data_IF_159625466670
#
_entry.id   IF_159625466670
#
_cell.length_a   1.000
_cell.length_b   1.000
_cell.length_c   1.000
_cell.angle_alpha   90.00
_cell.angle_beta   90.00
_cell.angle_gamma   90.00
#
_symmetry.space_group_name_H-M   'P 1'
#
loop_
_entity.id
_entity.type
_entity.pdbx_description
1 polymer ?
#
# COMPACT_ATOMS: atom_id res chain seq x y z
N UNK A 1 81.84 3.67 -7.68
CA UNK A 1 82.69 2.13 -7.50
C UNK A 1 81.60 1.87 -6.44
N UNK A 2 81.63 0.18 -6.75
CA UNK A 2 80.30 -0.52 -6.70
C UNK A 2 79.93 -1.98 -5.11
N UNK A 3 78.77 -2.25 -5.36
CA UNK A 3 79.09 -3.46 -5.70
C UNK A 3 77.25 -3.85 -5.90
N UNK A 4 76.60 -4.53 -7.06
CA UNK A 4 76.47 -5.91 -7.80
C UNK A 4 75.83 -6.68 -7.37
N UNK A 5 74.85 -7.00 -7.80
CA UNK A 5 74.53 -8.08 -8.33
C UNK A 5 74.43 -9.39 -7.10
N UNK A 6 73.25 -10.46 -7.40
CA UNK A 6 72.43 -11.10 -9.16
C UNK A 6 71.16 -11.87 -8.44
N UNK A 7 70.57 -12.06 -9.25
CA UNK A 7 69.71 -13.28 -9.42
C UNK A 7 68.53 -13.58 -8.82
N UNK A 8 67.73 -14.03 -9.05
CA UNK A 8 67.13 -14.64 -10.43
C UNK A 8 65.37 -14.50 -10.45
N UNK A 9 64.86 -14.48 -11.48
CA UNK A 9 63.76 -14.87 -11.60
C UNK A 9 63.12 -16.19 -11.66
N UNK A 10 62.10 -16.88 -11.49
CA UNK A 10 60.77 -16.66 -13.14
C UNK A 10 60.05 -16.45 -13.15
N UNK A 11 59.34 -15.71 -14.35
CA UNK A 11 58.41 -15.67 -15.26
C UNK A 11 57.70 -17.07 -15.28
N UNK A 12 56.29 -17.01 -15.34
CA UNK A 12 55.16 -17.38 -15.97
C UNK A 12 54.26 -16.89 -15.82
N UNK A 13 53.79 -16.79 -17.25
CA UNK A 13 52.23 -17.01 -17.90
C UNK A 13 51.64 -15.58 -18.08
N UNK A 14 52.18 -14.67 -19.14
CA UNK A 14 51.45 -14.31 -20.22
C UNK A 14 51.58 -15.14 -20.93
N UNK A 15 50.19 -15.13 -21.85
CA UNK A 15 49.63 -15.71 -23.49
C UNK A 15 49.45 -17.26 -23.15
N UNK A 16 47.80 -17.05 -23.14
CA UNK A 16 46.99 -18.33 -24.28
C UNK A 16 46.03 -18.05 -23.45
N UNK A 17 44.81 -17.23 -24.36
CA UNK A 17 43.51 -16.82 -24.49
C UNK A 17 43.41 -16.16 -25.78
N UNK A 18 43.60 -16.46 -27.02
CA UNK A 18 43.03 -16.40 -28.57
C UNK A 18 41.56 -15.95 -28.10
N UNK A 19 41.36 -14.67 -28.83
CA UNK A 19 40.02 -13.81 -28.85
C UNK A 19 39.12 -14.57 -29.83
N UNK A 20 38.68 -15.01 -29.64
CA UNK A 20 36.98 -16.04 -30.76
C UNK A 20 36.27 -14.53 -29.77
N UNK A 21 35.83 -13.25 -30.90
CA UNK A 21 34.83 -12.52 -30.56
C UNK A 21 33.62 -13.13 -31.16
N UNK A 22 32.32 -13.72 -30.25
CA UNK A 22 31.25 -14.18 -30.64
C UNK A 22 30.75 -13.16 -30.22
N UNK A 23 29.61 -12.76 -31.57
CA UNK A 23 28.97 -11.64 -31.83
C UNK A 23 27.90 -11.88 -30.73
N UNK A 24 27.17 -10.92 -29.98
CA UNK A 24 26.14 -11.44 -29.21
C UNK A 24 24.46 -11.54 -30.08
N UNK A 25 24.20 -12.88 -29.27
CA UNK A 25 22.69 -13.84 -29.91
C UNK A 25 21.62 -12.72 -29.80
N UNK A 26 20.91 -11.49 -30.63
CA UNK A 26 19.59 -11.57 -29.91
C UNK A 26 18.92 -12.11 -29.21
N UNK A 27 18.85 -12.46 -27.99
CA UNK A 27 17.92 -13.54 -27.03
C UNK A 27 16.82 -12.08 -26.94
N UNK A 28 15.88 -12.46 -28.26
CA UNK A 28 14.21 -11.98 -28.05
C UNK A 28 14.31 -12.12 -26.07
N UNK A 29 13.61 -10.30 -26.20
CA UNK A 29 12.76 -10.16 -25.14
C UNK A 29 11.94 -10.76 -24.28
N UNK A 30 12.40 -11.90 -23.07
CA UNK A 30 11.13 -12.55 -21.84
C UNK A 30 9.84 -11.42 -22.24
N UNK A 31 8.70 -12.49 -22.72
CA UNK A 31 7.32 -11.52 -22.38
C UNK A 31 7.38 -11.22 -20.98
N UNK A 32 7.04 -10.04 -21.12
CA UNK A 32 6.48 -9.56 -19.62
C UNK A 32 5.71 -9.91 -18.57
N UNK A 33 6.47 -11.09 -17.34
CA UNK A 33 5.58 -12.40 -15.95
C UNK A 33 4.40 -11.38 -16.38
N UNK A 34 3.23 -12.43 -16.91
CA UNK A 34 1.60 -12.01 -16.35
C UNK A 34 1.59 -11.44 -14.93
N UNK A 35 1.15 -10.55 -14.87
CA UNK A 35 0.50 -10.13 -13.29
C UNK A 35 -0.23 -11.52 -12.84
N UNK A 36 0.84 -11.66 -11.71
CA UNK A 36 0.48 -12.57 -10.88
C UNK A 36 -0.85 -12.30 -10.40
N UNK A 37 -1.99 -12.90 -10.37
CA UNK A 37 -3.37 -12.68 -10.08
C UNK A 37 -3.21 -12.69 -8.77
N UNK A 38 -2.76 -11.50 -8.10
CA UNK A 38 -2.92 -11.19 -6.60
C UNK A 38 -3.86 -12.19 -6.02
N UNK A 39 -3.96 -13.24 -5.09
CA UNK A 39 -5.13 -13.51 -4.30
C UNK A 39 -5.26 -12.55 -3.22
N UNK A 40 -7.10 -12.36 -3.74
CA UNK A 40 -7.32 -11.56 -3.10
C UNK A 40 -6.92 -11.30 -1.18
N UNK A 41 -5.52 -10.54 -1.29
CA UNK A 41 -5.23 -10.63 0.66
C UNK A 41 -5.71 -9.82 1.13
N UNK A 42 -6.17 -10.62 2.38
CA UNK A 42 -6.73 -10.12 3.17
C UNK A 42 -6.52 -8.72 3.54
N UNK A 43 -7.34 -7.73 2.62
CA UNK A 43 -7.25 -5.97 3.28
C UNK A 43 -7.53 -6.05 4.55
N UNK A 44 -6.06 -5.27 4.55
CA UNK A 44 -5.80 -5.37 6.05
C UNK A 44 -6.72 -5.15 7.54
N UNK A 45 -7.82 -4.23 7.03
CA UNK A 45 -9.03 -4.38 7.27
C UNK A 45 -9.32 -6.12 8.17
N UNK A 46 -9.49 -6.81 7.75
CA UNK A 46 -10.07 -8.36 7.70
C UNK A 46 -9.31 -8.78 9.07
N UNK A 47 -8.32 -8.64 9.13
CA UNK A 47 -6.96 -9.09 10.00
C UNK A 47 -6.97 -7.69 11.39
N UNK A 48 -7.52 -6.86 10.99
CA UNK A 48 -7.67 -5.61 12.05
C UNK A 48 -8.83 -6.12 12.45
N UNK A 49 -10.04 -6.77 11.92
CA UNK A 49 -11.61 -6.76 12.70
C UNK A 49 -11.41 -8.19 13.33
N UNK A 50 -10.67 -8.99 13.09
CA UNK A 50 -10.05 -10.70 13.76
C UNK A 50 -9.46 -10.21 15.39
N UNK A 51 -8.47 -8.79 15.10
CA UNK A 51 -7.95 -8.90 16.66
C UNK A 51 -8.99 -7.85 17.29
N UNK A 52 -9.86 -7.02 16.94
CA UNK A 52 -10.60 -6.31 17.70
C UNK A 52 -11.79 -7.32 18.27
N UNK A 53 -12.25 -8.33 17.32
CA UNK A 53 -13.19 -9.38 17.31
C UNK A 53 -11.89 -10.17 18.88
N UNK A 54 -11.05 -10.24 18.63
CA UNK A 54 -10.75 -11.17 19.89
C UNK A 54 -10.43 -10.41 20.93
N UNK A 55 -10.22 -8.79 20.91
CA UNK A 55 -10.26 -7.80 22.12
C UNK A 55 -11.79 -7.96 23.02
N UNK A 56 -12.78 -7.74 21.72
CA UNK A 56 -14.02 -7.69 22.10
C UNK A 56 -14.19 -9.05 22.80
N UNK A 57 -14.11 -10.51 22.38
CA UNK A 57 -14.15 -11.45 22.90
C UNK A 57 -12.97 -12.22 24.12
N UNK A 58 -12.15 -11.38 24.76
CA UNK A 58 -11.36 -11.69 25.63
C UNK A 58 -11.93 -10.50 26.70
N UNK A 59 -12.07 -9.20 26.63
CA UNK A 59 -12.89 -8.38 27.27
C UNK A 59 -14.65 -8.84 27.97
N UNK A 60 -15.23 -9.70 27.02
CA UNK A 60 -16.27 -10.15 27.56
C UNK A 60 -16.50 -11.71 28.39
N UNK A 61 -15.50 -12.31 27.63
CA UNK A 61 -14.62 -13.59 28.73
C UNK A 61 -14.34 -13.29 30.00
N UNK A 62 -13.70 -12.15 30.37
CA UNK A 62 -13.01 -11.78 31.37
C UNK A 62 -14.03 -11.28 32.40
N UNK A 63 -14.79 -10.31 31.80
CA UNK A 63 -16.45 -10.13 32.24
C UNK A 63 -17.36 -10.98 32.53
N UNK A 64 -17.33 -12.19 31.95
CA UNK A 64 -18.32 -13.64 31.97
C UNK A 64 -17.56 -14.11 33.35
N UNK A 65 -16.20 -14.02 33.65
CA UNK A 65 -15.46 -14.97 34.84
C UNK A 65 -15.55 -14.48 35.87
N UNK A 66 -15.28 -12.70 35.92
CA UNK A 66 -15.80 -11.93 37.40
C UNK A 66 -16.86 -12.34 37.92
N UNK A 67 -18.16 -11.93 37.14
CA UNK A 67 -19.48 -11.96 36.86
C UNK A 67 -19.93 -13.53 37.88
N UNK A 68 -19.09 -14.52 37.39
CA UNK A 68 -18.82 -15.80 37.98
C UNK A 68 -18.35 -15.56 39.38
N UNK A 69 -17.09 -15.14 39.63
CA UNK A 69 -16.64 -15.21 41.21
C UNK A 69 -17.15 -14.07 42.03
N UNK A 70 -17.82 -13.48 41.44
CA UNK A 70 -19.00 -12.65 41.97
C UNK A 70 -20.40 -13.30 42.82
N UNK A 71 -20.68 -14.21 41.82
CA UNK A 71 -21.63 -14.81 42.06
C UNK A 71 -21.42 -16.06 43.18
N UNK A 72 -19.81 -16.27 42.73
CA UNK A 72 -19.59 -17.97 43.74
C UNK A 72 -19.29 -17.56 44.63
N UNK A 73 -18.87 -16.18 45.13
CA UNK A 73 -18.49 -15.43 46.79
C UNK A 73 -19.88 -14.41 47.41
N UNK A 74 -20.74 -14.81 46.71
CA UNK A 74 -21.82 -14.29 47.26
C UNK A 74 -21.54 -12.29 47.85
N UNK A 75 -21.03 -12.23 46.50
CA UNK A 75 -21.18 -10.44 46.65
C UNK A 75 -22.12 -9.89 46.73
N UNK A 76 -22.08 -8.41 46.98
CA UNK A 76 -23.30 -7.79 47.37
C UNK A 76 -23.67 -7.52 46.17
N UNK A 77 -24.82 -6.82 46.00
CA UNK A 77 -25.91 -6.53 44.23
C UNK A 77 -25.37 -6.11 43.85
N UNK A 78 -24.55 -4.70 44.48
CA UNK A 78 -23.74 -3.85 44.29
C UNK A 78 -22.64 -3.82 43.39
N UNK A 79 -21.98 -4.91 43.45
CA UNK A 79 -20.94 -5.09 43.05
C UNK A 79 -20.91 -5.60 41.14
N UNK A 80 -22.27 -6.30 41.34
CA UNK A 80 -22.55 -7.27 39.28
C UNK A 80 -23.44 -5.63 39.10
N UNK A 81 -23.93 -4.38 39.95
CA UNK A 81 -24.53 -3.23 38.71
C UNK A 81 -23.11 -2.67 38.71
N UNK A 82 -22.04 -2.50 39.32
CA UNK A 82 -20.48 -1.78 38.83
C UNK A 82 -20.29 -2.88 37.68
N UNK A 83 -20.32 -4.05 37.67
CA UNK A 83 -19.78 -4.63 36.80
C UNK A 83 -20.77 -4.76 35.36
N UNK A 84 -21.72 -4.51 35.48
CA UNK A 84 -22.75 -4.05 34.09
C UNK A 84 -22.47 -2.33 33.67
N UNK A 85 -22.27 -1.76 34.80
CA UNK A 85 -22.11 -0.83 34.39
C UNK A 85 -20.80 -0.58 33.70
N UNK A 86 -19.77 -1.31 34.09
CA UNK A 86 -18.18 -1.24 33.52
C UNK A 86 -18.66 -1.95 31.80
N UNK A 87 -19.43 -2.47 31.94
CA UNK A 87 -19.05 -3.61 30.69
C UNK A 87 -20.43 -2.39 29.79
N UNK A 88 -21.58 -1.63 29.97
CA UNK A 88 -22.57 -0.93 29.14
C UNK A 88 -21.38 0.38 29.14
N UNK A 89 -20.36 0.66 29.66
CA UNK A 89 -19.71 1.70 29.55
C UNK A 89 -17.95 1.51 28.24
N UNK A 90 -18.07 -0.07 28.28
CA UNK A 90 -17.03 -0.54 27.52
C UNK A 90 -18.24 -0.98 26.27
N UNK A 91 -19.25 -1.02 26.22
CA UNK A 91 -19.91 -0.71 24.77
C UNK A 91 -20.35 0.27 24.42
N UNK A 92 -20.50 1.16 24.93
CA UNK A 92 -20.91 2.98 24.67
C UNK A 92 -19.69 3.66 24.13
N UNK A 93 -18.74 3.52 24.93
CA UNK A 93 -17.52 4.83 25.14
C UNK A 93 -16.31 4.09 24.55
N UNK A 94 -15.77 2.80 25.38
CA UNK A 94 -14.65 1.83 25.01
C UNK A 94 -14.23 1.67 23.73
N UNK A 95 -15.36 0.73 23.33
CA UNK A 95 -15.52 -0.27 22.17
C UNK A 95 -15.54 0.79 20.68
N UNK A 96 -15.99 1.78 20.81
CA UNK A 96 -16.62 2.61 19.67
C UNK A 96 -14.84 3.72 19.80
N UNK A 97 -14.05 4.21 21.14
CA UNK A 97 -13.07 4.72 21.01
C UNK A 97 -11.78 3.90 20.46
N UNK A 98 -12.03 2.41 20.40
CA UNK A 98 -11.43 1.94 20.19
C UNK A 98 -11.06 1.24 18.84
N UNK A 99 -12.19 1.34 18.03
CA UNK A 99 -12.86 1.51 16.64
C UNK A 99 -12.64 2.82 15.67
N UNK A 100 -11.63 4.19 16.32
CA UNK A 100 -11.80 4.95 16.09
C UNK A 100 -13.38 5.71 15.83
N UNK A 101 -14.31 5.15 15.72
CA UNK A 101 -15.87 6.03 16.11
C UNK A 101 -16.05 7.02 16.79
N UNK A 102 -15.23 7.17 17.67
CA UNK A 102 -15.64 8.08 18.79
C UNK A 102 -14.00 9.06 18.72
N UNK A 103 -14.60 10.23 19.74
CA UNK A 103 -13.41 10.81 19.71
C UNK A 103 -12.34 10.42 21.37
N UNK A 104 -11.12 10.85 21.45
CA UNK A 104 -10.18 10.38 22.33
C UNK A 104 -10.72 10.38 23.61
N UNK A 105 -12.06 11.51 23.83
CA UNK A 105 -12.43 12.15 25.04
C UNK A 105 -13.54 11.06 25.43
N UNK A 106 -14.14 10.36 24.82
CA UNK A 106 -14.87 9.30 25.18
C UNK A 106 -14.38 8.04 26.34
N UNK A 107 -13.06 7.84 25.00
CA UNK A 107 -11.94 6.50 25.70
C UNK A 107 -11.58 7.31 27.28
N UNK A 108 -11.23 8.50 27.48
CA UNK A 108 -10.79 8.76 28.50
C UNK A 108 -11.92 8.47 29.79
N UNK A 109 -12.86 8.88 29.30
CA UNK A 109 -14.71 9.08 30.12
C UNK A 109 -14.40 7.51 30.55
N UNK A 110 -14.33 6.46 29.58
CA UNK A 110 -14.65 5.42 29.63
C UNK A 110 -13.35 5.04 30.82
N UNK A 111 -12.28 5.01 30.45
CA UNK A 111 -11.12 4.69 31.45
C UNK A 111 -11.62 5.41 32.80
N UNK A 112 -11.77 6.52 33.36
CA UNK A 112 -12.19 7.42 34.70
C UNK A 112 -13.44 6.35 34.99
N UNK A 113 -14.42 6.30 34.54
CA UNK A 113 -15.46 5.11 34.96
C UNK A 113 -14.58 3.33 35.51
N UNK A 114 -14.27 2.98 34.22
CA UNK A 114 -13.18 1.55 34.52
C UNK A 114 -12.97 1.89 35.57
N UNK A 115 -11.79 2.66 35.97
CA UNK A 115 -11.14 2.97 37.31
C UNK A 115 -11.27 2.85 38.14
N UNK A 116 -12.57 3.97 38.75
CA UNK A 116 -13.42 4.18 39.63
C UNK A 116 -14.01 2.72 40.07
N UNK A 117 -14.85 1.94 38.97
CA UNK A 117 -15.25 0.91 39.13
C UNK A 117 -14.49 -0.37 39.49
N UNK A 118 -13.50 -0.24 38.80
CA UNK A 118 -12.29 -1.68 39.75
C UNK A 118 -12.73 -1.10 40.67
N UNK A 119 -11.52 -0.04 41.30
CA UNK A 119 -11.71 0.41 42.92
C UNK A 119 -12.41 0.09 43.55
N UNK A 120 -13.79 0.16 43.25
CA UNK A 120 -14.87 0.14 44.00
C UNK A 120 -15.00 -1.23 44.46
N UNK A 121 -14.70 -2.29 43.27
CA UNK A 121 -14.80 -3.38 42.76
C UNK A 121 -13.80 -4.27 44.60
N UNK A 122 -12.53 -3.67 43.78
CA UNK A 122 -11.57 -4.49 44.57
C UNK A 122 -11.70 -3.73 46.39
N UNK A 123 -12.84 -3.10 46.58
CA UNK A 123 -12.96 -2.92 48.60
C UNK A 123 -14.14 -4.22 48.79
N UNK A 124 -14.59 -5.20 47.88
CA UNK A 124 -15.55 -6.01 47.74
C UNK A 124 -15.31 -7.54 48.27
N UNK A 125 -14.34 -8.08 47.58
CA UNK A 125 -14.07 -9.33 47.99
C UNK A 125 -11.84 -9.73 47.55
N UNK A 126 -11.50 -10.53 48.13
CA UNK A 126 -10.43 -10.77 47.68
C UNK A 126 -10.21 -11.11 46.01
N UNK A 127 -10.55 -11.33 45.98
CA UNK A 127 -10.79 -11.96 44.33
C UNK A 127 -10.82 -11.06 42.99
N UNK A 128 -11.60 -9.92 43.33
CA UNK A 128 -12.12 -8.66 42.65
C UNK A 128 -11.14 -7.69 42.00
N UNK A 129 -9.72 -7.76 42.27
CA UNK A 129 -8.59 -7.16 41.47
C UNK A 129 -8.59 -7.70 40.21
N UNK A 130 -9.33 -8.98 40.55
CA UNK A 130 -8.85 -9.78 38.64
C UNK A 130 -9.52 -8.62 37.92
N UNK A 131 -10.06 -7.83 37.65
CA UNK A 131 -10.86 -6.58 37.36
C UNK A 131 -10.21 -5.88 36.50
N UNK A 132 -8.78 -5.75 37.42
CA UNK A 132 -8.15 -5.08 36.88
C UNK A 132 -7.09 -5.26 35.19
N UNK A 133 -7.11 -7.03 35.35
CA UNK A 133 -6.92 -7.70 33.72
C UNK A 133 -7.95 -7.09 32.76
N UNK A 134 -9.04 -6.52 32.96
CA UNK A 134 -9.84 -5.72 31.95
C UNK A 134 -9.39 -4.35 31.70
N UNK A 135 -9.00 -3.87 32.75
CA UNK A 135 -8.78 -2.28 32.39
C UNK A 135 -7.39 -1.87 32.65
N UNK A 136 -6.41 -2.39 32.33
CA UNK A 136 -5.12 -2.51 31.83
C UNK A 136 -4.64 -2.28 30.87
N UNK A 137 -4.81 -3.45 29.83
CA UNK A 137 -5.10 -3.79 28.36
C UNK A 137 -5.82 -2.27 27.66
N UNK A 138 -6.86 -2.25 28.20
CA UNK A 138 -7.60 -0.73 27.52
C UNK A 138 -6.85 0.01 28.17
N UNK A 139 -6.20 0.51 29.36
CA UNK A 139 -5.09 1.94 29.60
C UNK A 139 -4.20 2.36 28.39
N UNK A 140 -3.62 0.89 28.09
CA UNK A 140 -2.41 1.05 26.89
C UNK A 140 -3.10 1.47 25.24
N UNK A 141 -4.32 0.87 25.09
CA UNK A 141 -4.75 1.21 23.87
C UNK A 141 -5.36 2.14 23.61
N UNK A 142 -5.96 3.04 24.88
CA UNK A 142 -6.45 4.45 24.59
C UNK A 142 -5.64 5.36 25.20
N UNK A 143 -5.05 5.63 26.21
CA UNK A 143 -3.94 6.89 26.55
C UNK A 143 -2.27 6.52 25.89
N UNK A 144 -2.47 7.81 25.38
CA UNK A 144 -1.00 8.25 24.82
C UNK A 144 -0.81 9.39 25.33
N UNK A 145 0.58 9.69 25.27
CA UNK A 145 1.94 8.67 25.00
C UNK A 145 1.78 6.92 25.92
N UNK A 146 2.98 6.20 25.53
CA UNK A 146 3.06 5.36 26.41
C UNK A 146 3.85 5.25 27.76
N UNK A 147 4.22 6.52 27.85
CA UNK A 147 4.66 6.65 29.19
C UNK A 147 3.14 6.97 30.43
N UNK A 148 2.45 8.03 29.50
CA UNK A 148 1.22 8.33 30.34
C UNK A 148 0.73 6.84 30.52
N UNK A 149 0.40 6.11 29.77
CA UNK A 149 -0.54 4.36 29.96
C UNK A 149 0.24 4.30 31.05
N UNK A 150 1.86 3.82 31.28
CA UNK A 150 2.38 3.23 32.48
C UNK A 150 2.13 3.72 33.83
N UNK A 151 2.35 5.56 33.59
CA UNK A 151 2.04 5.88 35.23
C UNK A 151 0.38 5.76 35.31
N UNK A 152 -0.17 5.63 34.47
CA UNK A 152 -1.86 5.42 34.90
C UNK A 152 -2.12 4.00 35.36
N UNK A 153 -1.64 3.12 34.75
CA UNK A 153 -1.65 1.58 35.30
C UNK A 153 -0.68 1.67 36.62
N UNK A 154 0.22 2.46 36.76
CA UNK A 154 0.98 2.45 37.90
C UNK A 154 0.00 2.56 38.95
N UNK A 155 -0.39 3.95 38.70
CA UNK A 155 -1.05 4.52 39.75
C UNK A 155 -2.49 4.01 40.61
N UNK A 156 -3.04 3.17 39.17
CA UNK A 156 -4.36 2.80 39.29
C UNK A 156 -3.94 1.25 40.17
N UNK A 157 -2.57 0.48 40.09
CA UNK A 157 -2.50 -0.84 40.53
C UNK A 157 -1.87 -0.67 42.41
N UNK A 158 -1.34 0.44 42.22
CA UNK A 158 -0.79 1.20 43.59
C UNK A 158 -2.03 1.20 44.31
N UNK A 159 -3.09 1.82 44.02
CA UNK A 159 -4.40 2.18 44.97
C UNK A 159 -5.16 1.06 45.10
N UNK A 160 -5.38 0.13 43.90
CA UNK A 160 -5.93 -0.96 44.34
C UNK A 160 -5.18 -1.76 45.76
N UNK A 161 -3.81 -1.87 45.44
CA UNK A 161 -3.09 -2.68 46.64
C UNK A 161 -3.41 -1.79 48.01
N UNK A 162 -3.04 -0.42 47.86
CA UNK A 162 -3.37 0.44 48.93
C UNK A 162 -4.65 0.34 49.87
N UNK A 163 -6.01 0.22 49.17
CA UNK A 163 -7.23 -0.32 49.45
C UNK A 163 -7.20 -1.58 49.78
N UNK A 164 -6.86 -2.59 49.39
CA UNK A 164 -6.43 -3.92 49.86
C UNK A 164 -5.99 -4.19 50.68
N UNK A 165 -4.67 -3.68 51.15
CA UNK A 165 -4.17 -3.60 52.49
C UNK A 165 -4.76 -2.74 53.74
N UNK A 166 -5.17 -1.73 53.20
CA UNK A 166 -6.03 -0.96 53.95
C UNK A 166 -6.95 -1.63 54.96
N UNK A 167 -7.84 -2.33 54.33
CA UNK A 167 -9.30 -3.50 54.70
C UNK A 167 -8.28 -4.86 55.39
N UNK A 168 -7.02 -5.26 54.68
CA UNK A 168 -6.81 -6.70 55.59
C UNK A 168 -5.64 -6.17 56.63
N UNK A 169 -5.60 -7.17 57.29
CA UNK A 169 -4.41 -6.63 58.73
C UNK A 169 -2.93 -7.32 57.54
N UNK A 170 -1.95 -5.92 57.96
CA UNK A 170 -0.39 -5.83 57.28
C UNK A 170 0.11 -7.58 57.58
N UNK A 171 0.19 -8.29 56.85
CA UNK A 171 1.13 -9.61 56.99
C UNK A 171 1.55 -10.31 56.16
N UNK A 172 3.06 -10.83 56.48
CA UNK A 172 3.86 -11.22 54.61
C UNK A 172 3.35 -11.98 54.07
N UNK A 173 2.17 -12.85 54.14
CA UNK A 173 1.46 -13.93 53.77
C UNK A 173 0.57 -12.90 52.53
N UNK A 174 0.11 -11.75 52.63
CA UNK A 174 -0.71 -10.85 52.38
C UNK A 174 0.08 -9.81 51.23
N UNK A 175 1.27 -9.46 51.51
CA UNK A 175 2.08 -8.95 50.50
C UNK A 175 2.69 -9.88 50.02
N UNK A 176 3.21 -11.02 49.95
CA UNK A 176 3.12 -12.17 49.16
C UNK A 176 2.21 -12.44 47.90
N UNK A 177 1.08 -12.30 47.98
CA UNK A 177 -0.09 -12.74 47.76
C UNK A 177 -0.04 -11.44 46.13
N UNK A 178 -0.25 -10.20 47.12
CA UNK A 178 -0.29 -9.22 46.58
C UNK A 178 1.01 -8.93 45.28
N UNK A 179 2.17 -9.43 45.48
CA UNK A 179 3.57 -9.57 45.04
C UNK A 179 3.41 -10.11 43.90
N UNK A 180 2.44 -12.04 44.15
CA UNK A 180 2.29 -12.68 42.75
C UNK A 180 1.50 -12.08 42.22
N UNK A 181 0.15 -11.48 42.49
CA UNK A 181 -0.76 -11.28 41.62
C UNK A 181 -0.23 -9.98 40.89
N UNK A 182 0.53 -8.79 41.47
CA UNK A 182 1.29 -7.94 40.24
C UNK A 182 1.98 -8.28 39.43
N UNK A 183 2.99 -9.05 40.02
CA UNK A 183 3.87 -9.94 39.10
C UNK A 183 3.31 -10.83 37.96
N UNK A 184 2.21 -11.04 38.44
CA UNK A 184 1.25 -11.47 36.94
C UNK A 184 0.55 -10.73 36.08
N UNK A 185 -0.12 -9.73 36.59
CA UNK A 185 -1.43 -8.37 36.18
C UNK A 185 0.04 -7.59 35.18
N UNK A 186 1.44 -7.41 35.87
CA UNK A 186 1.92 -6.72 35.08
C UNK A 186 2.93 -7.24 34.15
N UNK A 187 2.97 -8.70 34.04
CA UNK A 187 3.40 -9.39 32.80
C UNK A 187 2.39 -9.39 31.66
N UNK A 188 1.12 -9.65 32.24
CA UNK A 188 0.29 -9.62 31.25
C UNK A 188 0.33 -8.14 30.28
N UNK A 189 -0.01 -7.67 31.39
CA UNK A 189 -0.11 -5.76 31.26
C UNK A 189 1.33 -5.65 29.62
N UNK A 190 2.16 -5.86 30.53
CA UNK A 190 3.37 -5.87 29.05
C UNK A 190 3.30 -6.58 28.11
N UNK A 191 2.96 -7.58 27.97
CA UNK A 191 2.81 -8.76 26.75
C UNK A 191 1.69 -8.33 25.87
N UNK A 192 0.49 -7.52 26.66
CA UNK A 192 -0.23 -7.09 25.87
C UNK A 192 0.18 -5.42 25.33
N UNK A 193 0.69 -4.94 25.97
CA UNK A 193 1.10 -3.49 25.91
C UNK A 193 2.15 -3.69 24.40
N UNK A 194 2.72 -4.85 24.74
CA UNK A 194 4.09 -4.76 23.62
C UNK A 194 3.43 -5.42 22.00
N UNK A 195 2.35 -6.25 22.50
CA UNK A 195 1.49 -6.98 21.40
C UNK A 195 0.89 -5.43 20.57
N UNK A 196 0.12 -4.76 21.12
CA UNK A 196 -0.82 -3.64 20.65
C UNK A 196 0.30 -2.77 20.10
N UNK A 197 1.02 -2.34 20.54
CA UNK A 197 2.15 -1.42 19.90
C UNK A 197 2.99 -1.87 18.59
N UNK A 198 3.34 -3.56 18.73
CA UNK A 198 3.84 -3.78 17.65
C UNK A 198 2.60 -3.98 16.22
N UNK A 199 1.55 -4.39 16.81
CA UNK A 199 0.56 -4.15 16.12
C UNK A 199 0.40 -2.95 15.41
N UNK A 200 0.39 -2.09 16.25
CA UNK A 200 -0.34 -0.34 15.72
C UNK A 200 1.11 0.05 14.33
N UNK A 201 2.15 -0.54 15.11
CA UNK A 201 3.61 -0.01 13.99
C UNK A 201 3.46 -0.52 12.58
N UNK A 202 3.33 -2.22 12.52
CA UNK A 202 3.12 -2.94 11.48
C UNK A 202 1.94 -2.59 11.17
N UNK A 203 0.68 -2.29 11.37
CA UNK A 203 -0.58 -1.77 10.48
C UNK A 203 0.38 -0.54 9.68
N UNK A 204 0.54 0.70 10.53
CA UNK A 204 0.56 2.01 9.78
C UNK A 204 1.46 1.94 8.15
N UNK A 205 2.91 0.31 8.75
CA UNK A 205 3.88 0.63 8.10
C UNK A 205 3.76 -0.33 6.72
N UNK A 206 2.33 -1.37 7.02
CA UNK A 206 1.73 -1.78 5.97
C UNK A 206 1.04 -1.11 4.74
N UNK A 207 0.20 0.33 5.40
CA UNK A 207 -0.66 1.14 5.19
C UNK A 207 -0.28 1.77 4.25
N UNK A 208 1.24 2.41 4.58
CA UNK A 208 2.00 3.12 3.89
C UNK A 208 2.39 2.45 2.60
N UNK A 209 3.27 1.10 2.90
CA UNK A 209 3.34 0.67 1.60
C UNK A 209 2.69 0.29 0.62
N UNK A 210 1.24 0.12 0.76
CA UNK A 210 0.06 -0.07 -0.30
C UNK A 210 -0.24 1.31 -0.82
N UNK A 211 -0.30 2.22 -0.05
CA UNK A 211 -0.13 3.69 -0.74
C UNK A 211 0.49 3.53 -1.93
N UNK A 212 2.01 3.49 -1.16
CA UNK A 212 3.30 3.79 -1.97
C UNK A 212 3.14 2.70 -3.51
N UNK A 213 2.44 1.68 -3.23
CA UNK A 213 1.83 0.54 -4.27
C UNK A 213 1.22 1.03 -5.25
N UNK A 214 0.12 1.30 -4.95
CA UNK A 214 -0.55 2.07 -5.37
C UNK A 214 -0.37 3.42 -5.81
N UNK A 215 0.27 4.23 -5.71
CA UNK A 215 0.82 5.18 -6.63
C UNK A 215 1.93 5.17 -7.66
N UNK A 216 2.73 4.17 -7.04
CA UNK A 216 3.64 3.57 -8.55
C UNK A 216 3.08 3.13 -9.91
N UNK A 217 2.03 1.72 -9.37
CA UNK A 217 1.01 1.31 -10.34
C UNK A 217 0.67 2.80 -11.22
N UNK A 218 -0.25 3.38 -10.68
CA UNK A 218 -0.38 4.63 -11.31
C UNK A 218 0.30 5.39 -12.47
N UNK A 219 1.36 5.28 -11.73
CA UNK A 219 2.96 5.79 -12.22
C UNK A 219 3.20 5.23 -13.77
N UNK A 220 3.44 3.90 -13.49
CA UNK A 220 3.67 2.72 -14.89
C UNK A 220 2.75 2.56 -15.19
N UNK A 221 1.28 2.98 -15.00
CA UNK A 221 0.34 2.77 -15.91
C UNK A 221 0.59 3.72 -16.93
N UNK A 222 0.26 5.06 -16.67
CA UNK A 222 0.56 6.51 -16.91
C UNK A 222 1.73 5.66 -18.21
N UNK A 223 3.44 5.63 -17.50
CA UNK A 223 4.46 4.91 -18.90
C UNK A 223 4.18 4.51 -19.29
N UNK A 224 3.10 3.50 -19.23
CA UNK A 224 3.33 2.13 -20.39
C UNK A 224 2.17 3.04 -21.37
N UNK A 225 1.23 3.54 -20.67
CA UNK A 225 0.27 4.36 -21.79
C UNK A 225 0.96 5.67 -22.72
N UNK A 226 1.88 6.12 -22.61
CA UNK A 226 2.52 6.95 -23.19
C UNK A 226 3.78 6.59 -23.78
N UNK A 227 4.37 5.30 -23.57
CA UNK A 227 5.27 4.69 -24.39
C UNK A 227 4.29 3.52 -25.46
N UNK A 228 3.65 3.30 -25.11
CA UNK A 228 2.13 2.53 -26.17
C UNK A 228 1.63 3.62 -27.54
N UNK A 229 1.61 4.85 -27.25
CA UNK A 229 1.05 5.84 -27.56
C UNK A 229 2.37 5.99 -28.89
N UNK A 230 3.43 6.11 -28.55
CA UNK A 230 4.68 6.14 -29.01
C UNK A 230 4.66 5.11 -30.03
N UNK A 231 4.79 3.96 -29.67
CA UNK A 231 4.85 3.11 -30.14
C UNK A 231 3.81 2.89 -31.71
N UNK A 232 3.13 2.97 -31.34
CA UNK A 232 1.87 3.19 -32.14
C UNK A 232 2.19 4.30 -33.41
N UNK A 233 2.78 5.15 -32.78
CA UNK A 233 3.05 6.48 -33.85
C UNK A 233 4.31 5.99 -34.78
N UNK A 234 5.18 5.48 -34.18
CA UNK A 234 6.23 5.06 -34.96
C UNK A 234 5.90 4.12 -36.15
N UNK A 235 4.93 2.91 -35.80
CA UNK A 235 4.30 1.74 -36.56
C UNK A 235 3.36 2.57 -37.49
N UNK A 236 2.60 3.62 -37.70
CA UNK A 236 2.32 4.45 -38.73
C UNK A 236 2.82 5.17 -39.47
N UNK A 237 3.53 5.71 -39.24
CA UNK A 237 4.54 6.45 -39.36
C UNK A 237 5.83 5.75 -40.77
N UNK A 238 5.48 4.26 -40.30
CA UNK A 238 6.31 3.34 -41.06
C UNK A 238 5.18 2.97 -42.06
N UNK A 239 3.90 2.24 -41.64
CA UNK A 239 3.01 2.11 -42.55
C UNK A 239 2.86 3.00 -43.66
N UNK A 240 2.44 4.50 -43.22
CA UNK A 240 2.84 5.24 -44.16
C UNK A 240 3.71 5.36 -45.28
N UNK A 241 4.43 5.51 -44.94
CA UNK A 241 6.16 5.84 -45.43
C UNK A 241 6.00 4.52 -46.40
N UNK A 242 6.05 2.99 -46.24
CA UNK A 242 5.82 2.06 -47.38
C UNK A 242 4.76 2.17 -48.41
N UNK A 243 3.81 2.93 -47.83
CA UNK A 243 2.56 3.17 -48.83
C UNK A 243 2.77 4.14 -49.56
N UNK A 244 3.57 4.91 -49.53
CA UNK A 244 4.11 6.45 -50.08
C UNK A 244 5.39 5.98 -51.16
N UNK A 245 5.95 5.36 -50.48
CA UNK A 245 7.39 4.97 -51.19
C UNK A 245 6.65 3.79 -52.36
N UNK A 246 5.58 2.80 -52.15
CA UNK A 246 5.03 2.10 -53.09
C UNK A 246 4.34 3.02 -53.91
N UNK A 247 3.60 3.90 -53.74
CA UNK A 247 2.69 4.54 -54.99
C UNK A 247 3.76 5.54 -55.47
N UNK A 248 4.54 5.93 -55.02
CA UNK A 248 5.80 7.10 -55.89
C UNK A 248 6.67 5.83 -56.83
N UNK A 249 6.60 4.73 -56.37
CA UNK A 249 7.61 3.44 -57.18
C UNK A 249 6.89 3.36 -58.50
N UNK A 250 5.45 3.04 -58.30
CA UNK A 250 4.30 2.45 -59.42
C UNK A 250 4.61 3.37 -60.67
N UNK A 251 4.03 5.06 -60.02
CA UNK A 251 4.11 6.19 -60.55
C UNK A 251 5.28 6.24 -61.09
N UNK A 252 6.51 6.02 -60.77
CA UNK A 252 7.65 6.07 -61.76
C UNK A 252 8.03 4.97 -63.12
N UNK A 253 7.27 3.47 -62.40
CA UNK A 253 7.17 3.15 -63.45
C UNK A 253 6.48 3.38 -65.09
N UNK A 254 5.08 3.69 -64.18
CA UNK A 254 4.22 4.58 -65.47
C UNK A 254 4.86 5.39 -66.15
N UNK A 255 5.43 6.38 -65.86
CA UNK A 255 5.96 7.12 -66.12
C UNK A 255 7.77 6.93 -67.22
N UNK A 256 8.35 6.17 -66.80
CA UNK A 256 9.79 5.24 -67.57
C UNK A 256 9.09 4.40 -68.35
N UNK A 257 7.66 3.89 -68.61
CA UNK A 257 6.93 3.28 -69.60
C UNK A 257 6.25 4.27 -70.77
N UNK A 258 6.26 5.12 -70.28
CA UNK A 258 5.57 6.23 -71.34
C UNK A 258 6.41 6.89 -71.80
N UNK A 259 7.63 7.08 -71.50
CA UNK A 259 9.00 7.77 -71.81
C UNK A 259 9.13 7.35 -73.12
N UNK A 260 9.70 5.88 -72.43
CA UNK A 260 10.20 4.23 -73.28
C UNK A 260 8.84 4.74 -75.02
N UNK A 261 8.45 4.93 -74.86
CA UNK A 261 7.15 4.51 -76.32
C UNK A 261 7.03 6.05 -76.90
N UNK A 262 7.51 6.77 -76.17
CA UNK A 262 7.57 8.71 -77.05
C UNK A 262 7.66 8.71 -78.14
N UNK A 263 8.69 8.05 -79.29
CA UNK A 263 8.75 8.05 -80.60
C UNK A 263 8.28 6.90 -81.56
N UNK A 264 7.37 6.38 -81.09
CA UNK A 264 6.96 4.96 -81.90
C UNK A 264 5.52 4.78 -81.76
N UNK A 265 4.66 5.35 -80.37
CA UNK A 265 3.09 5.18 -80.07
C UNK A 265 3.13 6.43 -79.61
N UNK A 266 2.23 7.47 -80.01
CA UNK A 266 2.28 8.54 -79.28
C UNK A 266 0.84 8.50 -78.40
N UNK A 267 -0.25 7.78 -79.02
CA UNK A 267 -1.36 7.45 -78.11
C UNK A 267 -1.20 6.60 -76.83
N UNK A 268 -0.23 5.67 -77.62
CA UNK A 268 -0.44 4.51 -75.88
C UNK A 268 0.60 5.29 -75.41
N UNK A 269 1.15 6.47 -74.80
CA UNK A 269 2.35 7.23 -74.24
C UNK A 269 1.14 8.38 -73.81
N UNK A 270 -0.19 8.99 -74.10
CA UNK A 270 -1.19 9.48 -73.71
C UNK A 270 -1.71 8.72 -72.77
N UNK A 271 -2.49 7.79 -73.26
CA UNK A 271 -3.17 6.97 -72.18
C UNK A 271 -1.72 6.36 -70.68
N UNK A 272 -0.72 6.07 -70.91
CA UNK A 272 -0.09 5.43 -69.66
C UNK A 272 -0.01 6.53 -68.49
N UNK A 273 0.48 7.56 -69.50
CA UNK A 273 0.30 9.49 -68.63
C UNK A 273 -0.89 9.83 -67.78
N UNK A 274 -2.20 9.50 -68.46
CA UNK A 274 -3.52 9.19 -67.54
C UNK A 274 -3.83 8.38 -66.66
N UNK A 275 -3.18 7.44 -67.02
CA UNK A 275 -2.99 6.01 -65.73
C UNK A 275 -1.85 6.49 -64.53
N UNK A 276 -0.92 7.07 -65.06
CA UNK A 276 0.06 8.25 -63.96
C UNK A 276 -0.64 8.75 -63.11
N UNK A 277 -1.49 9.77 -63.45
CA UNK A 277 -1.79 11.10 -62.91
C UNK A 277 -3.19 10.26 -62.49
N UNK A 278 -4.06 9.87 -62.87
CA UNK A 278 -5.13 8.87 -61.95
C UNK A 278 -4.28 7.94 -60.89
N UNK A 279 -3.66 7.45 -60.81
CA UNK A 279 -2.81 6.89 -59.71
C UNK A 279 -2.36 7.49 -58.80
N UNK A 280 -1.66 8.72 -59.10
CA UNK A 280 -1.08 9.54 -58.09
C UNK A 280 -2.80 10.93 -57.35
N UNK A 281 -3.37 10.80 -58.42
CA UNK A 281 -4.53 11.08 -57.51
C UNK A 281 -5.31 10.46 -56.51
N UNK A 282 -4.62 9.10 -56.41
CA UNK A 282 -5.86 8.05 -55.72
C UNK A 282 -4.94 8.10 -54.87
N UNK A 283 -3.48 7.66 -54.81
CA UNK A 283 -2.56 7.46 -53.62
C UNK A 283 -2.52 9.02 -52.98
N UNK A 284 -2.62 10.19 -53.29
CA UNK A 284 -2.89 11.26 -52.70
C UNK A 284 -4.25 11.47 -51.82
N UNK A 285 -5.34 11.27 -52.67
CA UNK A 285 -6.38 11.12 -51.80
C UNK A 285 -6.39 10.05 -50.48
N UNK A 286 -5.75 9.09 -50.69
CA UNK A 286 -5.02 8.23 -49.74
C UNK A 286 -4.19 8.16 -48.69
N UNK A 287 -3.33 9.40 -48.54
CA UNK A 287 -2.15 9.81 -47.85
C UNK A 287 -3.23 11.01 -47.01
N UNK A 288 -3.75 11.74 -48.27
CA UNK A 288 -4.27 12.75 -47.04
C UNK A 288 -5.50 12.50 -46.38
N UNK A 289 -6.34 11.36 -46.77
CA UNK A 289 -7.23 10.66 -45.47
C UNK A 289 -6.52 9.76 -44.71
N UNK A 290 -5.39 9.31 -44.70
CA UNK A 290 -4.83 8.79 -43.70
C UNK A 290 -4.16 10.20 -42.66
N UNK A 291 -3.77 10.80 -43.17
CA UNK A 291 -3.33 12.02 -42.47
C UNK A 291 -4.30 12.57 -41.71
N UNK A 292 -5.55 13.16 -42.38
CA UNK A 292 -6.60 13.47 -41.72
C UNK A 292 -6.84 12.53 -40.92
N UNK A 293 -7.41 11.34 -41.06
CA UNK A 293 -7.23 10.26 -40.06
C UNK A 293 -6.80 10.24 -38.35
N UNK A 294 -5.25 10.55 -38.43
CA UNK A 294 -4.06 10.21 -37.91
C UNK A 294 -4.00 11.93 -37.26
N UNK A 295 -4.62 13.10 -37.69
CA UNK A 295 -4.20 14.38 -37.01
C UNK A 295 -5.03 14.44 -35.94
N UNK A 296 -4.27 15.11 -34.59
CA UNK A 296 -4.16 15.15 -33.41
C UNK A 296 -4.97 15.19 -32.59
N UNK A 297 -5.27 14.03 -31.66
CA UNK A 297 -6.31 13.37 -31.10
C UNK A 297 -6.86 14.51 -30.05
N UNK A 298 -5.97 15.03 -29.48
CA UNK A 298 -6.39 16.34 -28.83
C UNK A 298 -7.55 17.56 -29.43
N UNK A 299 -7.57 17.76 -30.71
CA UNK A 299 -8.63 18.44 -31.12
C UNK A 299 -9.81 17.38 -31.43
N UNK A 300 -9.76 16.59 -31.20
CA UNK A 300 -11.38 15.46 -31.28
C UNK A 300 -11.88 15.65 -29.57
N UNK A 301 -10.98 15.45 -28.99
CA UNK A 301 -12.04 15.18 -27.58
C UNK A 301 -12.06 16.40 -26.80
N UNK A 302 -11.57 17.53 -26.92
CA UNK A 302 -11.75 18.49 -26.66
C UNK A 302 -12.69 19.73 -27.12
N UNK A 303 -13.54 20.10 -26.74
CA UNK A 303 -14.77 21.03 -27.24
C UNK A 303 -13.90 22.45 -28.14
N UNK A 304 -14.91 22.48 -28.91
CA UNK A 304 -14.43 23.59 -30.26
C UNK A 304 -13.94 25.15 -29.50
N UNK A 305 -14.61 25.18 -28.52
CA UNK A 305 -14.16 26.43 -27.40
C UNK A 305 -13.07 26.51 -27.04
N UNK A 306 -12.75 25.09 -26.06
CA UNK A 306 -11.53 24.88 -25.46
C UNK A 306 -10.33 25.06 -26.86
N UNK A 307 -10.88 24.01 -27.61
CA UNK A 307 -9.79 24.07 -28.72
C UNK A 307 -9.27 25.72 -29.68
N UNK A 308 -10.11 26.50 -29.51
CA UNK A 308 -9.95 27.79 -30.16
C UNK A 308 -8.94 29.05 -28.68
N UNK A 309 -9.41 28.76 -27.65
CA UNK A 309 -8.72 29.38 -26.34
C UNK A 309 -7.76 29.21 -26.55
N UNK A 310 -7.04 28.06 -26.79
CA UNK A 310 -5.65 27.66 -26.53
C UNK A 310 -4.99 28.00 -27.82
N UNK A 311 -5.39 28.24 -29.18
CA UNK A 311 -4.52 28.49 -30.28
C UNK A 311 -4.88 29.86 -29.75
N UNK A 312 -5.50 30.76 -29.44
CA UNK A 312 -5.26 32.51 -29.28
C UNK A 312 -4.55 32.61 -27.96
N UNK A 313 -4.48 32.00 -27.24
CA UNK A 313 -3.19 31.88 -26.51
C UNK A 313 -2.07 31.98 -26.75
N UNK A 314 -1.42 30.82 -27.54
CA UNK A 314 -0.53 30.41 -28.21
C UNK A 314 0.20 31.50 -29.14
N UNK A 315 -0.94 32.04 -29.72
CA UNK A 315 -0.29 33.21 -30.88
C UNK A 315 -0.29 34.46 -30.28
N UNK A 316 -0.78 34.74 -29.08
CA UNK A 316 -0.88 35.89 -28.35
C UNK A 316 0.95 35.91 -27.46
N UNK A 317 1.42 35.05 -27.61
CA UNK A 317 2.47 35.24 -27.12
C UNK A 317 4.09 35.10 -28.23
#
# INVERSE_FOLDING_TARGET
MPEDISLEGPQRRLNTATATATAPEHKAAAPAPEPSAAEPGDNGQGWLLRILLGWHASFTLMGIVLELLLWTDGAPWFAHLVLYGLAASYVTLGAPALSGARPPRAGHLFLAIAYAGTLLLTTVDDRTPIALYLVLPTTFALLSPISLAVAACAGLTLLSDALYLGHHSFSAQAVGETALQNATTWLFAVLVGFFVTQLLTENRRRGDLIRLLEENRALLASAYHDAGVMAERHRLAQEIHDTVCQGLTSTLMLIRAADASAFRDPDRVRERLALAEKTVSENLAEVRAVVTATGPLHLRSTPLDTAIENITARLGD
#
